data_IF_446863508299
#
_entry.id   IF_446863508299
#
_cell.length_a   1.000
_cell.length_b   1.000
_cell.length_c   1.000
_cell.angle_alpha   90.00
_cell.angle_beta   90.00
_cell.angle_gamma   90.00
#
_symmetry.space_group_name_H-M   'P 1'
#
loop_
_entity.id
_entity.type
_entity.pdbx_description
1 polymer ?
#
# COMPACT_ATOMS: atom_id res chain seq x y z
N UNK A 1 1.64 -8.67 7.14
CA UNK A 1 1.62 -7.92 5.32
C UNK A 1 0.78 -8.46 5.21
N UNK A 2 -0.58 -8.10 4.99
CA UNK A 2 -1.63 -8.39 3.85
C UNK A 2 -1.59 -7.71 2.49
N UNK A 3 -1.87 -8.18 1.63
CA UNK A 3 -1.88 -8.28 0.27
C UNK A 3 -2.94 -9.04 -0.43
N UNK A 4 -3.88 -7.58 -1.07
CA UNK A 4 -5.28 -7.90 -2.37
C UNK A 4 -4.87 -7.77 -3.52
N UNK A 5 -4.86 -8.77 -4.31
CA UNK A 5 -4.61 -8.80 -6.25
C UNK A 5 -5.73 -8.27 -6.32
N UNK A 6 -6.28 -7.64 -6.70
CA UNK A 6 -7.84 -7.26 -7.24
C UNK A 6 -7.95 -7.64 -8.90
N UNK A 7 -9.28 -7.85 -9.16
CA UNK A 7 -9.93 -7.89 -10.45
C UNK A 7 -9.68 -6.89 -11.41
N UNK A 8 -8.71 -6.25 -12.56
CA UNK A 8 -7.88 -5.15 -13.00
C UNK A 8 -9.40 -5.11 -14.18
N UNK A 9 -10.02 -3.92 -14.25
CA UNK A 9 -11.37 -3.58 -15.34
C UNK A 9 -10.58 -3.69 -16.63
N UNK A 10 -11.44 -3.82 -17.40
CA UNK A 10 -11.34 -3.77 -18.81
C UNK A 10 -10.48 -3.15 -19.59
N UNK A 11 -10.54 -2.14 -19.32
CA UNK A 11 -10.08 -0.96 -20.00
C UNK A 11 -8.61 -0.17 -19.96
N UNK A 12 -8.10 -1.37 -18.97
CA UNK A 12 -6.77 -1.24 -17.92
C UNK A 12 -5.99 -2.00 -18.96
N UNK A 13 -4.51 -1.45 -19.08
CA UNK A 13 -3.38 -2.42 -19.72
C UNK A 13 -3.54 -3.85 -19.22
N UNK A 14 -3.49 -5.20 -20.29
CA UNK A 14 -3.89 -6.49 -19.36
C UNK A 14 -1.88 -6.69 -18.31
N UNK A 15 -1.08 -5.77 -18.56
CA UNK A 15 0.38 -6.16 -18.03
C UNK A 15 -0.12 -4.79 -17.27
N UNK A 16 -0.90 -4.33 -16.61
CA UNK A 16 -0.80 -3.67 -15.04
C UNK A 16 -1.28 -4.48 -14.22
N UNK A 17 -0.50 -4.24 -13.10
CA UNK A 17 -0.82 -5.17 -11.50
C UNK A 17 -0.82 -3.86 -10.35
N UNK A 18 -2.19 -4.65 -10.08
CA UNK A 18 -2.61 -3.70 -8.61
C UNK A 18 -2.31 -4.53 -7.67
N UNK A 19 -1.98 -4.21 -6.32
CA UNK A 19 -1.95 -4.61 -5.06
C UNK A 19 -2.71 -3.67 -3.81
N UNK A 20 -3.18 -3.96 -3.12
CA UNK A 20 -3.65 -2.89 -1.95
C UNK A 20 -3.82 -4.16 -0.62
N UNK A 21 -2.82 -2.90 0.51
CA UNK A 21 -3.05 -4.10 1.72
C UNK A 21 -2.44 -3.23 3.17
N UNK A 22 -2.32 -3.91 4.38
CA UNK A 22 -1.99 -3.68 5.39
C UNK A 22 -0.39 -4.00 5.35
N UNK A 23 0.57 -2.82 5.71
CA UNK A 23 1.80 -3.29 6.46
C UNK A 23 2.09 -2.76 7.56
N UNK A 24 2.36 -3.82 8.35
CA UNK A 24 2.27 -3.86 9.92
C UNK A 24 4.17 -3.46 10.45
N UNK A 25 4.68 -3.62 9.63
CA UNK A 25 6.09 -2.98 9.69
C UNK A 25 6.36 -1.33 9.73
N UNK A 26 6.04 -1.29 8.47
CA UNK A 26 5.58 0.48 8.41
C UNK A 26 4.26 0.77 9.16
N UNK A 27 3.08 0.01 9.70
CA UNK A 27 1.91 0.84 10.28
C UNK A 27 1.24 1.43 9.38
N UNK A 28 1.13 1.00 8.05
CA UNK A 28 0.52 2.10 6.61
C UNK A 28 -0.47 1.12 6.09
N UNK A 29 -1.62 1.73 5.43
CA UNK A 29 -1.65 1.30 4.02
C UNK A 29 -1.55 1.54 2.67
N UNK A 30 -1.03 0.57 1.81
CA UNK A 30 -0.30 1.01 0.76
C UNK A 30 -1.74 0.34 -0.70
N UNK A 31 -0.90 1.41 -1.55
CA UNK A 31 -1.44 0.91 -3.05
C UNK A 31 -0.42 0.96 -3.89
N UNK A 32 0.20 -0.20 -4.59
CA UNK A 32 0.89 -0.30 -5.40
C UNK A 32 0.48 -0.27 -6.95
N UNK A 33 1.09 0.04 -7.54
CA UNK A 33 0.26 -0.15 -9.22
C UNK A 33 1.62 0.15 -10.33
N UNK A 34 1.65 -1.01 -11.03
CA UNK A 34 2.91 -0.98 -12.11
C UNK A 34 2.32 -1.90 -12.92
N UNK A 35 3.28 -1.53 -14.41
CA UNK A 35 2.86 -2.07 -15.75
C UNK A 35 4.39 -2.48 -15.82
N UNK A 36 4.10 -3.89 -16.11
CA UNK A 36 5.13 -5.06 -16.39
C UNK A 36 5.30 -4.62 -18.01
N UNK A 37 6.58 -4.14 -18.48
CA UNK A 37 7.05 -4.00 -20.08
C UNK A 37 6.79 -5.23 -20.31
N UNK A 38 5.98 -5.62 -22.06
CA UNK A 38 6.29 -6.07 -23.32
C UNK A 38 7.61 -7.18 -23.39
N UNK A 39 8.73 -6.32 -23.19
CA UNK A 39 9.85 -6.46 -24.18
C UNK A 39 10.88 -6.29 -23.16
N UNK A 40 11.66 -8.01 -23.26
CA UNK A 40 12.61 -7.79 -21.84
C UNK A 40 13.77 -6.64 -22.24
N UNK A 41 14.18 -6.13 -21.19
CA UNK A 41 15.30 -4.95 -20.73
C UNK A 41 14.51 -3.56 -20.84
N UNK A 42 13.18 -3.68 -21.11
CA UNK A 42 12.43 -2.38 -20.27
C UNK A 42 12.38 -2.08 -18.97
N UNK A 43 12.17 -0.98 -18.71
CA UNK A 43 11.84 -0.39 -17.30
C UNK A 43 10.42 -0.91 -17.01
N UNK A 44 10.39 -1.20 -15.86
CA UNK A 44 8.58 -1.49 -14.81
C UNK A 44 8.55 -0.03 -14.69
N UNK A 45 7.43 0.69 -15.16
CA UNK A 45 6.67 1.73 -14.98
C UNK A 45 5.40 1.91 -13.82
N UNK A 46 6.12 2.35 -12.97
CA UNK A 46 5.13 2.74 -11.58
C UNK A 46 4.23 3.83 -11.79
N UNK A 47 2.72 3.45 -11.59
CA UNK A 47 1.72 4.45 -11.54
C UNK A 47 1.53 5.10 -10.47
N UNK A 48 1.39 3.94 -9.41
CA UNK A 48 0.94 4.46 -8.05
C UNK A 48 1.96 3.79 -7.10
N UNK A 49 2.68 4.63 -6.13
CA UNK A 49 3.44 4.12 -5.25
C UNK A 49 3.34 4.68 -3.90
N UNK A 50 2.42 4.27 -2.96
CA UNK A 50 1.54 4.85 -1.79
C UNK A 50 1.78 4.32 -0.29
N UNK A 51 1.99 4.62 0.71
CA UNK A 51 2.04 3.82 1.59
C UNK A 51 3.89 2.90 1.85
N UNK A 52 4.64 3.84 1.49
CA UNK A 52 5.93 3.04 0.71
C UNK A 52 6.58 3.88 2.19
N UNK A 53 6.12 4.75 2.99
CA UNK A 53 6.79 5.39 4.70
C UNK A 53 6.09 4.66 5.66
N UNK A 54 6.75 4.98 6.78
CA UNK A 54 6.29 4.55 8.33
C UNK A 54 4.80 5.89 8.36
N UNK A 55 4.10 5.28 8.72
CA UNK A 55 3.01 5.78 9.24
C UNK A 55 2.18 7.19 8.24
N UNK A 56 2.38 6.42 6.85
CA UNK A 56 2.08 7.16 5.70
C UNK A 56 0.72 7.61 5.24
N UNK A 57 -0.13 6.05 5.77
CA UNK A 57 -1.64 6.39 5.51
C UNK A 57 -2.33 5.58 6.58
N UNK A 58 -3.14 6.31 7.33
CA UNK A 58 -4.33 5.61 8.69
C UNK A 58 -5.25 5.03 7.71
N UNK A 59 -5.94 5.66 7.19
CA UNK A 59 -7.25 5.29 6.24
C UNK A 59 -7.19 4.40 5.29
N UNK A 60 -7.62 3.55 5.44
CA UNK A 60 -8.17 2.23 4.03
C UNK A 60 -9.00 2.79 3.10
N UNK A 61 -9.34 3.62 2.91
CA UNK A 61 -10.68 4.69 2.27
C UNK A 61 -9.64 5.26 1.23
N UNK A 62 -8.31 5.88 1.60
CA UNK A 62 -7.59 6.46 0.57
C UNK A 62 -6.87 5.31 -0.02
N UNK A 63 -6.25 4.22 -0.02
CA UNK A 63 -6.14 2.99 -0.51
C UNK A 63 -6.84 2.67 -1.32
N UNK A 64 -7.99 2.74 -1.29
CA UNK A 64 -9.30 1.65 -2.05
C UNK A 64 -9.44 3.05 -3.11
N UNK A 65 -9.47 4.31 -2.88
CA UNK A 65 -9.64 5.41 -3.67
C UNK A 65 -8.37 5.22 -5.25
N UNK A 66 -6.93 5.00 -4.54
CA UNK A 66 -5.92 5.20 -4.95
C UNK A 66 -6.24 3.76 -6.49
N UNK A 67 -7.24 2.70 -6.02
CA UNK A 67 -7.39 1.73 -6.46
C UNK A 67 -8.31 1.53 -7.62
N UNK A 68 -9.18 2.18 -7.08
CA UNK A 68 -10.42 2.30 -8.05
C UNK A 68 -10.43 2.39 -9.55
N UNK A 69 -9.61 3.65 -9.89
CA UNK A 69 -9.37 3.68 -11.50
C UNK A 69 -8.88 2.06 -12.12
N UNK A 70 -8.19 1.35 -11.50
CA UNK A 70 -7.43 0.02 -12.24
C UNK A 70 -8.34 -1.26 -12.10
N UNK A 71 -8.81 -0.95 -11.06
CA UNK A 71 -9.69 -2.34 -10.91
C UNK A 71 -11.14 -2.25 -10.23
N UNK A 72 -11.62 -3.21 -10.03
CA UNK A 72 -13.21 -3.82 -9.40
C UNK A 72 -13.07 -4.15 -7.92
N UNK A 73 -13.41 -3.10 -7.39
CA UNK A 73 -12.95 -2.72 -5.62
C UNK A 73 -14.14 -3.75 -5.22
N UNK A 74 -13.77 -5.05 -4.53
CA UNK A 74 -14.98 -5.84 -3.22
C UNK A 74 -15.49 -5.10 -2.52
N UNK A 75 -16.93 -5.10 -2.36
CA UNK A 75 -17.15 -4.18 -1.61
C UNK A 75 -17.06 -4.60 0.32
N UNK A 76 -16.06 -5.59 0.09
CA UNK A 76 -15.37 -5.90 1.87
C UNK A 76 -14.46 -5.62 1.76
N UNK A 77 -13.74 -4.89 1.01
CA UNK A 77 -12.42 -4.66 0.72
C UNK A 77 -12.01 -3.98 1.75
N UNK A 78 -12.47 -2.74 2.20
CA UNK A 78 -12.46 -1.82 3.35
C UNK A 78 -12.41 -2.15 4.33
N UNK A 79 -13.34 -3.18 4.94
CA UNK A 79 -13.38 -3.98 6.41
C UNK A 79 -12.89 -5.15 6.01
N UNK A 80 -11.91 -5.74 5.33
CA UNK A 80 -11.15 -6.93 5.52
C UNK A 80 -9.32 -5.71 5.70
N UNK A 81 -9.16 -5.01 5.03
CA UNK A 81 -7.95 -4.01 5.56
C UNK A 81 -7.95 -3.36 6.09
N UNK A 82 -9.54 -2.65 7.52
CA UNK A 82 -9.59 -2.59 8.65
C UNK A 82 -9.49 -3.98 9.99
N UNK A 83 -9.40 -4.94 9.45
CA UNK A 83 -9.23 -5.88 10.05
C UNK A 83 -8.12 -6.53 9.71
N UNK A 84 -7.31 -6.43 8.94
CA UNK A 84 -5.92 -6.45 8.50
C UNK A 84 -5.12 -5.82 9.62
N UNK A 85 -5.34 -4.65 9.77
CA UNK A 85 -4.57 -3.70 10.92
C UNK A 85 -4.85 -3.84 12.13
N UNK A 86 -6.02 -4.51 12.70
CA UNK A 86 -6.33 -4.78 13.67
C UNK A 86 -5.21 -6.26 14.62
N UNK A 87 -5.79 -6.93 13.76
CA UNK A 87 -4.96 -8.75 13.62
C UNK A 87 -3.73 -9.03 13.35
N UNK A 88 -2.98 -7.86 12.57
CA UNK A 88 -1.56 -8.26 12.56
C UNK A 88 -0.55 -7.29 13.06
N UNK A 89 0.14 -8.04 13.96
CA UNK A 89 1.05 -7.37 15.23
C UNK A 89 2.18 -7.21 14.89
N UNK A 90 3.20 -5.45 15.24
CA UNK A 90 3.67 -4.74 15.04
C UNK A 90 4.95 -5.72 15.02
N UNK A 91 5.64 -6.06 13.67
CA UNK A 91 7.04 -6.89 13.89
C UNK A 91 8.24 -5.86 14.71
N UNK A 92 8.46 -4.81 14.41
CA UNK A 92 8.99 -3.49 15.29
C UNK A 92 9.03 -3.65 16.69
N UNK A 93 7.96 -3.79 17.62
CA UNK A 93 7.65 -4.43 18.96
C UNK A 93 7.62 -2.27 19.45
N UNK A 94 7.00 -1.28 18.48
CA UNK A 94 7.65 0.00 18.26
C UNK A 94 8.39 0.79 18.11
N UNK A 95 10.14 -0.38 17.88
CA UNK A 95 11.17 0.65 17.72
C UNK A 95 11.13 1.34 16.24
N UNK A 96 10.01 1.21 15.64
CA UNK A 96 9.99 2.29 14.21
C UNK A 96 9.63 3.40 14.82
N UNK A 97 8.46 3.32 15.53
CA UNK A 97 7.81 4.44 16.42
C UNK A 97 8.98 5.02 16.80
N UNK A 98 9.55 4.71 17.90
CA UNK A 98 10.50 5.23 18.96
C UNK A 98 11.41 5.94 17.87
N UNK A 99 12.01 5.43 16.72
CA UNK A 99 13.21 5.83 15.89
C UNK A 99 12.83 7.38 15.08
N UNK A 100 11.75 7.32 14.28
CA UNK A 100 10.97 8.42 13.89
C UNK A 100 10.66 9.47 15.03
N UNK A 101 10.38 9.34 16.32
CA UNK A 101 10.00 10.38 17.25
C UNK A 101 11.80 10.90 17.63
N UNK A 102 12.64 10.11 17.79
CA UNK A 102 13.55 10.45 17.93
C UNK A 102 14.35 11.56 17.11
N UNK A 103 14.41 11.09 15.90
CA UNK A 103 14.97 11.65 14.59
C UNK A 103 14.12 13.23 14.25
N UNK A 104 12.60 13.20 14.64
CA UNK A 104 11.94 14.48 14.71
C UNK A 104 12.44 15.31 15.62
N UNK A 105 12.80 15.23 17.25
CA UNK A 105 13.22 15.66 18.28
C UNK A 105 14.90 16.00 17.94
N UNK A 106 15.88 15.40 17.08
CA UNK A 106 16.81 15.84 16.47
C UNK A 106 17.12 16.98 15.35
N UNK A 107 15.68 17.11 14.49
CA UNK A 107 15.99 17.74 13.13
C UNK A 107 15.27 19.60 13.62
N UNK A 108 14.63 19.60 14.88
CA UNK A 108 14.62 20.98 15.55
C UNK A 108 15.32 21.49 16.86
N UNK A 109 16.49 20.93 16.90
CA UNK A 109 17.54 22.01 17.23
C UNK A 109 18.79 22.12 16.42
#
# INVERSE_FOLDING_TARGET
MSLYTLRRRDHVPPNTRVIVGWDAQLATFYTQIWQVPRRDGALIRNLVAAGIHPYEIDDPATVVDLARPYVHIPEDLHERLTADRLTEDDPTEGRLRDALVKRRAAAVR
#
